data_IF_101177398400
#
_entry.id   IF_101177398400
#
_cell.length_a   1.000
_cell.length_b   1.000
_cell.length_c   1.000
_cell.angle_alpha   90.00
_cell.angle_beta   90.00
_cell.angle_gamma   90.00
#
_symmetry.space_group_name_H-M   'P 1'
#
loop_
_entity.id
_entity.type
_entity.pdbx_description
1 polymer ?
#
# COMPACT_ATOMS: atom_id res chain seq x y z
N UNK A 1 -2.23 8.23 17.28
CA UNK A 1 -1.54 8.43 15.86
C UNK A 1 -0.86 7.64 15.65
N UNK A 2 0.38 8.30 16.09
CA UNK A 2 2.14 7.94 16.05
C UNK A 2 2.29 6.56 16.41
N UNK A 3 1.65 5.73 16.86
CA UNK A 3 2.12 4.23 17.49
C UNK A 3 1.05 3.73 16.40
N UNK A 4 0.37 3.87 15.87
CA UNK A 4 -0.96 3.14 14.75
C UNK A 4 -0.25 3.24 13.96
N UNK A 5 0.16 4.07 12.97
CA UNK A 5 1.15 4.49 11.79
C UNK A 5 2.51 3.74 11.75
N UNK A 6 2.74 3.94 12.97
CA UNK A 6 4.43 3.07 13.25
C UNK A 6 3.94 1.46 13.07
N UNK A 7 3.25 0.95 13.74
CA UNK A 7 2.86 -0.17 13.59
C UNK A 7 2.17 -0.68 12.36
N UNK A 8 1.77 0.20 11.25
CA UNK A 8 1.28 -0.22 9.82
C UNK A 8 2.72 0.00 9.05
N UNK A 9 3.04 0.72 9.47
CA UNK A 9 4.62 1.25 8.62
C UNK A 9 5.92 -0.18 8.90
N UNK A 10 5.76 -0.79 10.53
CA UNK A 10 6.77 -1.59 10.38
C UNK A 10 5.96 -3.16 10.12
N UNK A 11 4.63 -3.40 9.69
CA UNK A 11 3.93 -4.14 9.22
C UNK A 11 4.08 -4.56 7.93
N UNK A 12 3.39 -3.08 7.19
CA UNK A 12 3.92 -3.45 5.41
C UNK A 12 5.44 -3.53 5.36
N UNK A 13 6.50 -2.55 6.27
CA UNK A 13 7.97 -3.31 5.66
C UNK A 13 8.16 -4.61 5.75
N UNK A 14 7.70 -4.82 6.64
CA UNK A 14 8.24 -6.44 6.88
C UNK A 14 7.31 -7.94 5.96
N UNK A 15 6.14 -7.67 5.21
CA UNK A 15 5.74 -7.76 4.63
C UNK A 15 6.35 -7.78 2.41
N UNK A 16 6.29 -6.34 2.81
CA UNK A 16 7.68 -6.31 1.62
C UNK A 16 9.07 -6.96 1.53
N UNK A 17 9.63 -6.93 2.94
CA UNK A 17 10.72 -7.62 3.03
C UNK A 17 10.71 -9.10 2.85
N UNK A 18 9.77 -10.22 3.50
CA UNK A 18 8.84 -11.44 2.92
C UNK A 18 9.24 -11.27 1.62
N UNK A 19 8.51 -10.58 0.30
CA UNK A 19 8.53 -10.60 -1.05
C UNK A 19 9.78 -10.08 -1.69
N UNK A 20 10.80 -9.71 -1.00
CA UNK A 20 11.89 -9.30 -1.77
C UNK A 20 13.19 -9.96 -1.38
N UNK A 21 13.29 -10.46 0.03
CA UNK A 21 14.07 -11.87 -0.07
C UNK A 21 13.14 -13.32 -0.45
N UNK A 22 12.20 -13.64 -0.50
CA UNK A 22 11.63 -14.46 -1.53
C UNK A 22 11.92 -14.69 -3.23
N UNK A 23 11.74 -13.15 -3.16
CA UNK A 23 12.10 -13.11 -5.12
C UNK A 23 13.83 -12.96 -5.30
N UNK A 24 14.51 -12.82 -4.21
CA UNK A 24 15.94 -12.83 -4.33
C UNK A 24 16.55 -13.97 -4.04
N UNK A 25 15.89 -14.88 -3.61
CA UNK A 25 16.07 -16.09 -3.40
C UNK A 25 17.00 -16.43 -2.32
N UNK A 26 16.84 -16.05 -1.39
CA UNK A 26 17.60 -16.08 -0.01
C UNK A 26 16.99 -17.28 0.49
N UNK A 27 17.54 -18.25 1.24
CA UNK A 27 17.42 -19.30 1.88
C UNK A 27 16.79 -19.24 2.82
N UNK A 28 15.62 -20.42 2.85
CA UNK A 28 14.28 -20.14 4.09
C UNK A 28 13.97 -18.79 4.18
N UNK A 29 13.61 -17.97 2.70
CA UNK A 29 13.08 -16.78 2.89
C UNK A 29 11.60 -17.33 2.65
N UNK A 30 10.31 -16.60 3.67
CA UNK A 30 9.14 -17.18 3.75
C UNK A 30 8.43 -16.96 2.21
N UNK A 31 7.36 -17.62 1.71
CA UNK A 31 6.56 -17.05 0.81
C UNK A 31 5.50 -16.29 1.09
N UNK A 32 4.97 -15.14 0.87
CA UNK A 32 4.11 -14.45 0.86
C UNK A 32 3.41 -14.03 -0.88
N UNK A 33 1.86 -14.12 -0.91
CA UNK A 33 0.82 -13.57 -1.66
C UNK A 33 1.58 -12.62 -2.79
N UNK A 34 2.23 -11.57 -2.05
CA UNK A 34 2.57 -10.45 -2.36
C UNK A 34 3.78 -10.59 -3.24
N UNK A 35 4.25 -11.93 -3.54
CA UNK A 35 5.35 -12.45 -4.51
C UNK A 35 4.73 -12.51 -5.78
N UNK A 36 3.15 -12.99 -6.29
CA UNK A 36 2.77 -12.60 -7.05
C UNK A 36 2.45 -10.85 -8.03
N UNK A 37 2.81 -9.81 -7.31
CA UNK A 37 3.11 -8.67 -7.46
C UNK A 37 4.43 -8.62 -8.49
N UNK A 38 4.35 -8.28 -9.26
CA UNK A 38 5.78 -7.66 -10.30
C UNK A 38 5.95 -6.41 -10.25
N UNK A 39 5.21 -5.85 -10.13
CA UNK A 39 5.13 -3.98 -9.26
C UNK A 39 4.05 -3.62 -8.85
N UNK A 40 4.11 -2.63 -7.90
CA UNK A 40 3.01 -2.48 -7.33
C UNK A 40 3.43 -0.30 -7.19
N UNK A 41 2.60 0.11 -6.90
CA UNK A 41 2.40 1.62 -6.03
C UNK A 41 1.06 1.45 -4.92
N UNK A 42 1.60 2.17 -3.76
CA UNK A 42 0.75 2.03 -2.87
C UNK A 42 0.68 3.51 -1.67
N UNK A 43 -0.16 3.89 -1.27
CA UNK A 43 -0.47 5.10 -0.21
C UNK A 43 -1.25 4.63 0.82
N UNK A 44 -0.92 5.73 1.80
CA UNK A 44 -1.09 5.14 3.55
C UNK A 44 -2.19 6.36 3.90
N UNK A 45 -3.45 5.53 3.90
CA UNK A 45 -4.76 6.69 4.53
C UNK A 45 -4.79 6.50 5.80
N UNK A 46 -5.12 7.92 6.36
CA UNK A 46 -5.92 8.20 7.94
C UNK A 46 -6.96 8.48 7.87
N UNK A 47 -7.74 7.51 8.82
CA UNK A 47 -9.07 7.94 8.65
C UNK A 47 -9.58 8.02 10.77
N UNK A 48 -10.03 9.01 10.79
CA UNK A 48 -10.52 9.15 12.41
C UNK A 48 -12.05 9.77 12.75
N UNK A 49 -13.03 8.35 12.60
CA UNK A 49 -14.55 8.72 12.58
C UNK A 49 -14.91 8.36 14.29
N UNK A 50 -14.07 9.19 15.16
CA UNK A 50 -14.67 9.49 16.49
C UNK A 50 -14.56 8.47 17.59
N UNK A 51 -13.62 6.68 16.89
CA UNK A 51 -13.53 5.84 17.51
C UNK A 51 -11.99 5.81 17.33
N UNK A 52 -11.06 6.46 17.03
CA UNK A 52 -9.78 6.56 17.06
C UNK A 52 -9.15 6.24 15.86
N UNK A 53 -7.78 6.70 15.39
CA UNK A 53 -6.89 6.42 14.26
C UNK A 53 -6.71 5.28 14.03
N UNK A 54 -7.36 5.05 13.11
CA UNK A 54 -7.10 3.73 11.58
C UNK A 54 -6.30 3.86 10.50
N UNK A 55 -5.33 3.90 10.45
CA UNK A 55 -4.23 3.77 9.11
C UNK A 55 -4.48 2.55 8.25
N UNK A 56 -4.70 3.18 7.03
CA UNK A 56 -5.07 2.15 6.11
C UNK A 56 -3.58 2.24 4.99
N UNK A 57 -3.29 0.99 4.30
CA UNK A 57 -2.76 1.12 3.31
C UNK A 57 -3.28 0.45 1.74
N UNK A 58 -3.49 1.84 0.73
CA UNK A 58 -4.06 1.08 -0.62
C UNK A 58 -3.20 0.67 -1.33
N UNK A 59 -3.28 -0.33 -2.41
CA UNK A 59 -2.28 -0.79 -3.11
C UNK A 59 -2.90 -0.95 -4.35
N UNK A 60 -2.20 -0.83 -5.26
CA UNK A 60 -2.33 -1.32 -7.08
C UNK A 60 -1.15 -2.17 -7.00
N UNK A 61 -1.70 -3.33 -7.40
CA UNK A 61 -0.94 -4.51 -7.74
C UNK A 61 -0.53 -4.66 -9.73
N UNK A 62 0.60 -4.58 -10.22
CA UNK A 62 0.60 -5.51 -11.21
C UNK A 62 0.95 -6.86 -10.88
N UNK A 63 0.03 -7.85 -10.92
CA UNK A 63 -0.02 -9.39 -10.96
C UNK A 63 0.73 -10.20 -11.51
N UNK A 64 1.50 -10.85 -11.83
CA UNK A 64 1.36 -12.53 -12.96
C UNK A 64 0.03 -13.41 -12.60
N UNK A 65 -0.52 -13.41 -11.39
CA UNK A 65 -2.04 -14.26 -11.44
C UNK A 65 -2.05 -13.61 -10.29
N UNK A 66 -3.85 -13.56 -9.78
CA UNK A 66 -4.79 -13.14 -8.60
C UNK A 66 -4.21 -13.16 -7.50
N UNK A 67 -3.80 -12.30 -6.84
CA UNK A 67 -3.67 -12.65 -5.34
C UNK A 67 -4.50 -13.35 -4.25
N UNK A 68 -4.57 -14.21 -3.39
CA UNK A 68 -5.20 -15.14 -2.51
C UNK A 68 -5.65 -14.24 -1.39
N UNK A 69 -6.84 -13.33 -1.28
CA UNK A 69 -7.17 -12.54 -0.36
C UNK A 69 -7.42 -13.09 1.30
N UNK A 70 -8.06 -14.75 1.58
CA UNK A 70 -7.47 -15.28 2.45
C UNK A 70 -6.43 -15.44 2.63
N UNK A 71 -5.36 -15.83 2.12
CA UNK A 71 -3.80 -15.67 2.24
C UNK A 71 -3.30 -14.69 2.83
N UNK A 72 -3.10 -13.62 1.92
CA UNK A 72 -2.89 -12.01 2.06
C UNK A 72 -3.21 -12.06 3.76
N UNK A 73 -4.79 -12.13 3.75
CA UNK A 73 -5.51 -11.82 5.85
C UNK A 73 -4.57 -12.45 6.66
N UNK A 74 -4.49 -13.76 6.12
CA UNK A 74 -3.74 -14.48 7.27
C UNK A 74 -2.10 -14.46 7.47
N UNK A 75 -1.75 -13.77 6.45
CA UNK A 75 -0.18 -13.64 6.24
C UNK A 75 -0.46 -12.19 7.27
N UNK A 76 -1.02 -11.50 7.09
CA UNK A 76 -0.80 -9.92 7.13
C UNK A 76 -1.25 -9.83 8.71
N UNK A 77 -2.10 -10.78 9.27
CA UNK A 77 -2.79 -10.67 10.62
C UNK A 77 -1.88 -11.50 11.10
N UNK A 78 -0.63 -12.89 10.68
CA UNK A 78 0.36 -12.75 11.49
C UNK A 78 1.70 -12.22 11.46
N UNK A 79 1.25 -11.37 10.63
CA UNK A 79 2.49 -9.57 10.65
C UNK A 79 2.02 -8.90 11.80
N UNK A 80 0.99 -8.36 11.59
CA UNK A 80 0.39 -7.36 12.71
C UNK A 80 -0.43 -7.82 14.33
N UNK A 81 -0.24 -9.43 14.28
CA UNK A 81 -1.10 -9.41 15.53
C UNK A 81 -2.49 -9.05 15.67
N UNK A 82 -2.98 -8.03 15.00
CA UNK A 82 -4.40 -7.25 15.43
C UNK A 82 -5.36 -7.09 14.72
N UNK A 83 -4.71 -7.05 13.17
CA UNK A 83 -5.37 -6.63 11.78
C UNK A 83 -5.36 -7.83 10.89
N UNK A 84 -6.53 -7.83 10.30
CA UNK A 84 -6.70 -8.58 9.94
C UNK A 84 -7.91 -8.64 8.13
N UNK A 85 -8.50 -7.39 8.45
CA UNK A 85 -9.31 -6.82 7.07
C UNK A 85 -7.95 -6.90 6.12
N UNK A 86 -8.50 -7.23 4.80
CA UNK A 86 -7.72 -7.43 3.73
C UNK A 86 -9.24 -7.45 2.34
N UNK A 87 -9.04 -6.35 1.49
CA UNK A 87 -9.70 -6.47 0.72
C UNK A 87 -8.55 -6.73 -0.55
N UNK A 88 -9.04 -7.79 -1.69
CA UNK A 88 -8.62 -8.05 -2.85
C UNK A 88 -8.82 -8.33 -3.85
N UNK A 89 -8.90 -7.51 -4.74
CA UNK A 89 -9.91 -7.28 -5.85
C UNK A 89 -9.60 -7.11 -7.09
N UNK A 90 -9.74 -7.92 -8.50
CA UNK A 90 -9.47 -7.66 -9.84
C UNK A 90 -9.63 -5.62 -9.98
N UNK A 91 -9.12 -5.01 -10.68
CA UNK A 91 -9.63 -3.65 -11.27
C UNK A 91 -9.98 -4.40 -12.64
N UNK A 92 -11.30 -4.18 -12.89
CA UNK A 92 -12.25 -4.74 -14.22
C UNK A 92 -11.92 -3.49 -14.76
N UNK A 93 -11.93 -3.46 -16.29
CA UNK A 93 -12.29 -2.25 -17.16
C UNK A 93 -10.88 -1.23 -17.00
N UNK A 94 -10.80 -0.20 -17.33
CA UNK A 94 -9.46 0.45 -17.66
C UNK A 94 -9.08 0.96 -16.10
N UNK A 95 -7.35 0.58 -15.86
CA UNK A 95 -6.77 0.37 -15.08
C UNK A 95 -6.46 1.69 -14.55
N UNK A 96 -6.50 3.06 -15.12
CA UNK A 96 -6.40 4.28 -14.62
C UNK A 96 -7.45 4.17 -13.80
N UNK A 97 -8.82 3.72 -13.40
CA UNK A 97 -9.90 3.91 -12.43
C UNK A 97 -8.72 3.16 -11.02
N UNK A 98 -7.99 2.65 -10.77
CA UNK A 98 -7.67 1.72 -10.04
C UNK A 98 -6.64 2.82 -9.16
N UNK A 99 -6.07 2.93 -10.62
CA UNK A 99 -4.73 4.07 -9.91
C UNK A 99 -5.20 5.30 -9.57
N UNK A 100 -6.87 5.76 -10.24
CA UNK A 100 -7.47 7.13 -9.75
C UNK A 100 -7.55 6.59 -8.23
N UNK A 101 -8.36 5.62 -7.43
CA UNK A 101 -9.10 4.91 -6.51
C UNK A 101 -7.99 4.86 -5.60
N UNK A 102 -6.54 4.62 -5.44
CA UNK A 102 -5.35 4.33 -5.08
C UNK A 102 -4.65 5.29 -4.52
N UNK A 103 -4.56 6.77 -5.66
CA UNK A 103 -4.17 7.79 -5.40
C UNK A 103 -4.81 8.79 -4.38
N UNK A 104 -6.06 8.49 -4.34
CA UNK A 104 -7.00 9.82 -3.85
C UNK A 104 -6.88 9.48 -2.55
N UNK A 105 -6.09 8.40 -1.87
CA UNK A 105 -5.62 8.24 -0.63
C UNK A 105 -4.64 9.03 -0.26
N UNK A 106 -3.99 9.11 -1.13
CA UNK A 106 -2.35 9.98 -0.71
C UNK A 106 -2.67 11.30 -0.27
N UNK A 107 -4.08 11.81 -0.33
CA UNK A 107 -4.49 13.42 -0.47
C UNK A 107 -5.47 13.03 0.52
N UNK A 108 -6.34 12.14 0.97
CA UNK A 108 -7.34 12.16 1.75
C UNK A 108 -7.40 12.36 2.59
N UNK A 109 -7.41 13.60 3.08
CA UNK A 109 -7.52 14.32 4.31
C UNK A 109 -9.06 14.75 4.77
N UNK A 110 -9.70 14.76 3.57
CA UNK A 110 -11.13 15.62 3.48
C UNK A 110 -12.45 15.07 4.85
N UNK A 111 -11.87 13.87 4.88
CA UNK A 111 -12.94 13.22 6.09
C UNK A 111 -12.79 13.75 7.26
N UNK A 112 -11.80 14.13 7.92
CA UNK A 112 -10.91 14.82 9.56
C UNK A 112 -11.31 16.06 9.28
N UNK A 113 -11.46 16.24 11.10
CA UNK A 113 -11.60 17.76 11.30
C UNK A 113 -10.66 18.41 11.04
N UNK A 114 -10.78 19.94 11.03
CA UNK A 114 -9.51 20.78 10.67
C UNK A 114 -8.25 20.44 12.30
N UNK A 115 -9.11 20.23 13.31
CA UNK A 115 -8.19 19.75 14.31
C UNK A 115 -7.84 18.59 14.38
N UNK A 116 -8.09 17.35 13.95
CA UNK A 116 -7.39 16.23 13.57
C UNK A 116 -6.73 15.80 12.44
N UNK A 117 -6.74 17.08 11.46
CA UNK A 117 -5.83 17.30 10.08
C UNK A 117 -4.94 17.96 10.43
N UNK A 118 -4.35 19.23 11.45
CA UNK A 118 -3.24 20.04 12.01
C UNK A 118 -2.72 18.66 12.68
N UNK A 119 -3.54 17.84 13.76
CA UNK A 119 -2.60 17.08 14.44
C UNK A 119 -1.79 15.87 13.70
N UNK A 120 -2.80 15.07 12.74
CA UNK A 120 -2.46 14.26 11.71
C UNK A 120 -0.78 15.18 11.15
N UNK A 121 -0.88 15.98 10.53
CA UNK A 121 -0.05 16.81 9.36
C UNK A 121 1.32 17.29 10.62
N UNK A 122 1.32 17.36 11.55
CA UNK A 122 2.35 17.39 12.62
C UNK A 122 3.00 16.03 12.74
N UNK A 123 2.37 15.32 13.12
CA UNK A 123 2.86 13.30 12.94
C UNK A 123 3.52 13.01 11.80
N UNK A 124 3.08 13.18 10.83
CA UNK A 124 3.01 12.60 9.30
C UNK A 124 4.29 13.59 8.79
N UNK A 125 4.88 14.89 9.47
CA UNK A 125 5.75 15.91 8.48
C UNK A 125 6.92 14.87 8.52
N UNK A 126 7.06 15.38 7.01
CA UNK A 126 8.18 14.16 6.50
C UNK A 126 8.65 12.75 6.06
N UNK A 127 7.07 12.49 6.49
CA UNK A 127 6.97 10.86 6.31
C UNK A 127 6.41 10.82 4.51
N UNK A 128 6.97 9.02 3.91
CA UNK A 128 6.76 9.22 2.86
C UNK A 128 5.44 8.16 2.83
N UNK A 129 4.41 8.82 2.45
CA UNK A 129 2.78 8.12 2.61
C UNK A 129 2.79 7.41 1.10
N UNK A 130 3.43 7.72 -0.22
CA UNK A 130 3.05 7.33 -1.47
C UNK A 130 4.76 6.19 -1.39
N UNK A 131 4.17 5.01 -1.92
CA UNK A 131 6.06 4.41 -2.39
C UNK A 131 5.21 3.38 -3.70
N UNK A 132 6.18 3.19 -4.20
CA UNK A 132 6.23 2.11 -5.40
C UNK A 132 7.59 1.07 -5.20
N UNK A 133 7.49 -0.17 -6.08
CA UNK A 133 8.00 -1.12 -5.95
C UNK A 133 8.09 -1.96 -7.28
N UNK A 134 9.11 -3.06 -8.07
CA UNK A 134 9.02 -3.77 -8.90
C UNK A 134 8.98 -3.27 -10.01
N UNK A 135 7.92 -3.01 -10.88
CA UNK A 135 7.96 -2.74 -12.51
C UNK A 135 7.51 -0.63 -12.74
N UNK A 136 7.30 -0.65 -11.33
CA UNK A 136 6.38 0.55 -11.45
C UNK A 136 7.35 1.70 -10.54
N UNK A 137 8.64 1.06 -10.36
CA UNK A 137 9.28 2.21 -9.62
C UNK A 137 10.56 2.43 -10.48
N UNK A 138 11.16 3.42 -10.62
CA UNK A 138 11.72 3.93 -11.59
C UNK A 138 11.38 4.35 -12.93
N UNK A 139 10.13 4.08 -13.48
CA UNK A 139 9.58 4.76 -14.56
C UNK A 139 10.25 5.86 -15.15
N UNK A 140 10.80 5.50 -16.55
CA UNK A 140 11.26 7.01 -17.16
C UNK A 140 10.24 7.27 -17.78
N UNK A 141 9.27 8.45 -17.81
CA UNK A 141 8.70 9.52 -18.22
C UNK A 141 9.12 9.81 -19.55
N UNK A 142 8.63 10.02 -20.86
CA UNK A 142 9.16 9.97 -22.24
C UNK A 142 9.05 11.55 -22.15
N UNK A 143 9.69 12.59 -22.93
CA UNK A 143 9.73 13.82 -22.59
C UNK A 143 8.24 14.12 -23.69
N UNK A 144 7.96 13.61 -24.38
CA UNK A 144 6.75 13.79 -25.25
C UNK A 144 5.85 12.75 -25.09
N UNK A 145 4.67 12.96 -24.29
CA UNK A 145 3.67 11.74 -24.37
C UNK A 145 2.24 11.71 -25.62
N UNK A 146 3.10 11.97 -26.53
CA UNK A 146 2.22 11.44 -28.35
C UNK A 146 3.17 10.10 -28.26
N UNK A 147 2.23 9.82 -28.70
CA UNK A 147 2.25 8.43 -29.24
C UNK A 147 3.31 8.67 -30.68
N UNK A 148 4.32 7.93 -31.17
CA UNK A 148 4.81 7.58 -32.43
C UNK A 148 3.92 6.82 -33.30
N UNK A 149 3.64 7.29 -34.29
CA UNK A 149 2.54 6.74 -35.06
C UNK A 149 3.12 5.00 -35.82
#
# INVERSE_FOLDING_TARGET
>A
LEERQNHLSKSLRKLLTHRRHFKAGVPRAPWTELCRAEGAVYTMELTNKGKGWHPHCHMILLASSQPSQSDLSAEWHKITGDSMVVDCRPILGDPVEGFMEVFKYAVKFSDLTLADNWHAAQILKGKRLLNSFGLFRGVEIPESMLDEP
#
